data_IF_306437643384
#
_entry.id   IF_306437643384
#
_cell.length_a   1.000
_cell.length_b   1.000
_cell.length_c   1.000
_cell.angle_alpha   90.00
_cell.angle_beta   90.00
_cell.angle_gamma   90.00
#
_symmetry.space_group_name_H-M   'P 1'
#
loop_
_entity.id
_entity.type
_entity.pdbx_description
1 polymer ?
#
# COMPACT_ATOMS: atom_id res chain seq x y z
N UNK A 1 -14.39 -27.38 -8.59
CA UNK A 1 -13.79 -27.14 -9.94
C UNK A 1 -12.56 -26.87 -9.61
N UNK A 2 -11.41 -27.58 -10.56
CA UNK A 2 -9.86 -27.02 -9.89
C UNK A 2 -9.56 -26.60 -11.44
N UNK A 3 -8.88 -25.65 -10.93
CA UNK A 3 -7.85 -24.98 -12.22
C UNK A 3 -6.46 -24.42 -11.54
N UNK A 4 -5.54 -24.07 -12.83
CA UNK A 4 -4.41 -24.21 -12.19
C UNK A 4 -3.99 -22.90 -13.31
N UNK A 5 -3.13 -22.46 -12.66
CA UNK A 5 -2.35 -20.77 -13.47
C UNK A 5 -0.72 -21.02 -13.41
N UNK A 6 -0.23 -20.77 -14.89
CA UNK A 6 1.05 -20.43 -14.37
C UNK A 6 1.64 -19.59 -14.36
N UNK A 7 2.73 -18.96 -13.22
CA UNK A 7 3.34 -17.99 -12.53
C UNK A 7 4.88 -18.00 -12.76
N UNK A 8 5.62 -16.87 -12.19
CA UNK A 8 6.76 -16.52 -12.28
C UNK A 8 6.95 -17.18 -10.73
N UNK A 9 7.82 -18.19 -10.72
CA UNK A 9 8.68 -18.68 -9.26
C UNK A 9 9.83 -17.27 -8.93
N UNK A 10 9.56 -16.91 -7.60
CA UNK A 10 10.50 -15.67 -7.09
C UNK A 10 10.60 -16.44 -5.98
N UNK A 11 10.44 -17.16 -5.20
CA UNK A 11 10.70 -17.63 -4.20
C UNK A 11 10.98 -19.49 -4.39
N UNK A 12 11.71 -19.95 -3.76
CA UNK A 12 12.18 -21.43 -3.28
C UNK A 12 10.98 -21.62 -2.41
N UNK A 13 10.23 -23.04 -3.09
CA UNK A 13 9.17 -23.97 -2.18
C UNK A 13 8.06 -24.20 -2.88
N UNK A 14 6.92 -25.11 -1.89
CA UNK A 14 5.66 -25.53 -2.06
C UNK A 14 5.38 -25.12 -1.07
N UNK A 15 3.99 -24.56 -1.10
CA UNK A 15 2.82 -23.92 0.11
C UNK A 15 1.65 -24.47 -0.32
N UNK A 16 0.80 -24.78 0.79
CA UNK A 16 -0.58 -25.51 0.59
C UNK A 16 -1.22 -24.95 1.61
N UNK A 17 -2.14 -23.87 1.23
CA UNK A 17 -3.22 -23.42 2.36
C UNK A 17 -4.24 -23.09 1.68
N UNK A 18 -4.82 -22.15 2.73
CA UNK A 18 -6.18 -21.33 1.88
C UNK A 18 -6.05 -19.70 1.55
N UNK A 19 -6.77 -19.32 0.23
CA UNK A 19 -6.29 -18.57 -0.21
C UNK A 19 -6.86 -17.41 0.37
N UNK A 20 -6.11 -16.26 0.95
CA UNK A 20 -6.87 -15.14 1.25
C UNK A 20 -6.77 -13.72 0.29
N UNK A 21 -7.48 -13.73 -0.29
CA UNK A 21 -7.41 -12.75 -1.59
C UNK A 21 -7.73 -11.07 -1.01
N UNK A 22 -6.03 -10.29 -0.66
CA UNK A 22 -6.46 -9.48 -0.03
C UNK A 22 -6.67 -7.99 -2.12
N UNK A 23 -7.94 -7.43 -1.65
CA UNK A 23 -8.14 -7.26 -2.97
C UNK A 23 -7.41 -5.29 -2.90
N UNK A 24 -6.41 -5.45 -3.55
CA UNK A 24 -6.33 -4.09 -4.22
C UNK A 24 -7.35 -2.92 -5.25
N UNK A 25 -8.33 -2.95 -4.34
CA UNK A 25 -9.50 -2.28 -4.83
C UNK A 25 -8.89 -0.90 -4.55
N UNK A 26 -8.24 0.27 -6.09
CA UNK A 26 -8.09 0.83 -5.84
C UNK A 26 -9.33 2.26 -5.02
N UNK A 27 -8.85 2.92 -4.72
CA UNK A 27 -9.80 3.99 -3.63
C UNK A 27 -9.98 4.46 -5.56
N UNK A 28 -11.84 4.31 -5.48
CA UNK A 28 -12.43 4.68 -6.40
C UNK A 28 -12.57 6.52 -5.95
N UNK A 29 -12.29 7.24 -6.61
CA UNK A 29 -11.89 8.88 -6.77
C UNK A 29 -13.20 9.64 -7.35
N UNK A 30 -14.16 9.98 -6.57
CA UNK A 30 -14.77 10.74 -7.12
C UNK A 30 -14.68 12.20 -7.49
N UNK A 31 -14.30 12.85 -8.95
CA UNK A 31 -14.33 13.68 -9.38
C UNK A 31 -14.93 15.48 -9.54
N UNK A 32 -15.26 15.98 -8.71
CA UNK A 32 -16.35 17.36 -8.44
C UNK A 32 -15.51 18.74 -8.23
N UNK A 33 -16.20 19.67 -8.80
CA UNK A 33 -15.72 20.83 -8.18
C UNK A 33 -16.45 21.28 -7.27
N UNK A 34 -15.17 21.82 -6.25
CA UNK A 34 -15.43 22.58 -5.16
C UNK A 34 -15.90 23.77 -4.92
N UNK A 35 -16.35 24.79 -4.19
CA UNK A 35 -17.09 25.80 -3.62
C UNK A 35 -15.56 26.95 -3.32
N UNK A 36 -15.02 28.09 -3.64
CA UNK A 36 -13.90 28.51 -2.88
C UNK A 36 -13.77 28.62 -1.56
N UNK A 37 -15.20 28.59 -0.71
CA UNK A 37 -14.91 28.34 0.68
C UNK A 37 -14.67 27.49 1.60
N UNK A 38 -14.11 25.74 0.42
CA UNK A 38 -14.25 24.85 0.74
C UNK A 38 -12.64 24.87 0.36
N UNK A 39 -12.04 25.50 -0.37
CA UNK A 39 -10.91 25.21 -0.88
C UNK A 39 -9.74 25.27 0.49
N UNK A 40 -9.89 25.62 1.73
CA UNK A 40 -8.71 25.28 2.94
C UNK A 40 -9.40 23.89 3.56
N UNK A 41 -10.36 24.33 3.71
CA UNK A 41 -10.84 22.52 4.05
C UNK A 41 -10.28 21.47 3.71
N UNK A 42 -10.35 21.58 2.17
CA UNK A 42 -10.05 20.48 1.43
C UNK A 42 -8.34 20.02 1.28
N UNK A 43 -7.69 21.61 1.63
CA UNK A 43 -6.09 21.44 1.77
C UNK A 43 -5.38 20.76 2.85
N UNK A 44 -6.78 20.93 3.88
CA UNK A 44 -7.00 20.78 5.25
C UNK A 44 -6.64 18.64 5.47
N UNK A 45 -7.50 18.33 4.43
CA UNK A 45 -7.89 17.00 4.32
C UNK A 45 -6.75 16.18 3.55
N UNK A 46 -6.34 16.74 2.67
CA UNK A 46 -5.17 16.37 2.14
C UNK A 46 -4.17 16.20 3.39
N UNK A 47 -3.92 17.58 3.29
CA UNK A 47 -2.60 17.59 4.89
C UNK A 47 -3.24 16.42 5.74
N UNK A 48 -3.75 16.24 6.40
CA UNK A 48 -4.47 14.97 7.27
C UNK A 48 -4.17 13.83 7.06
N UNK A 49 -4.24 13.62 5.86
CA UNK A 49 -4.29 12.15 5.23
C UNK A 49 -2.57 12.28 4.98
N UNK A 50 -1.97 12.90 4.56
CA UNK A 50 -0.38 12.88 4.18
C UNK A 50 -0.15 12.47 6.25
N UNK A 51 -0.14 13.55 6.63
CA UNK A 51 0.53 13.50 8.15
C UNK A 51 0.27 12.10 8.24
N UNK A 52 -1.34 11.26 8.47
CA UNK A 52 -1.42 9.97 8.98
C UNK A 52 -0.52 8.99 8.76
N UNK A 53 -0.22 8.89 6.81
CA UNK A 53 0.43 8.19 6.33
C UNK A 53 1.68 8.30 7.06
N UNK A 54 2.75 9.56 7.00
CA UNK A 54 3.83 10.14 7.68
C UNK A 54 3.83 9.09 9.49
N UNK A 55 3.17 8.89 9.72
CA UNK A 55 3.10 8.42 11.37
C UNK A 55 2.59 6.76 11.32
N UNK A 56 2.64 6.70 10.12
CA UNK A 56 1.87 5.18 10.15
C UNK A 56 3.38 4.36 9.40
N UNK A 57 3.97 5.04 8.81
CA UNK A 57 5.36 4.36 8.01
C UNK A 57 5.93 4.74 9.22
N UNK A 58 6.29 6.04 10.19
CA UNK A 58 7.32 5.69 11.09
C UNK A 58 6.88 5.07 12.51
N UNK A 59 5.74 4.50 12.63
CA UNK A 59 5.64 3.46 13.45
C UNK A 59 5.59 1.69 12.78
N UNK A 60 5.79 1.77 11.23
CA UNK A 60 6.29 0.63 10.92
C UNK A 60 7.91 0.73 10.97
N UNK A 61 8.60 1.50 10.62
CA UNK A 61 10.18 1.79 11.27
C UNK A 61 10.45 1.32 12.52
N UNK A 62 9.79 1.78 13.84
CA UNK A 62 10.04 1.64 15.04
C UNK A 62 9.83 0.02 15.39
N UNK A 63 8.84 -0.45 14.65
CA UNK A 63 8.72 -1.89 14.73
C UNK A 63 9.54 -2.95 13.76
N UNK A 64 10.04 -3.04 12.89
CA UNK A 64 11.62 -3.57 12.20
C UNK A 64 12.35 -3.94 13.32
N UNK A 65 12.60 -5.03 12.92
CA UNK A 65 13.27 -6.13 13.78
C UNK A 65 14.99 -5.67 13.16
N UNK A 66 15.88 -5.52 14.23
CA UNK A 66 16.92 -5.55 14.30
C UNK A 66 18.16 -6.30 13.47
N UNK A 67 17.50 -7.55 12.91
CA UNK A 67 17.68 -8.42 11.96
C UNK A 67 16.90 -8.19 10.40
N UNK A 68 16.41 -7.31 10.00
CA UNK A 68 15.45 -6.99 9.08
C UNK A 68 16.44 -6.60 7.78
N UNK A 69 16.66 -6.40 6.70
CA UNK A 69 17.00 -5.97 5.72
C UNK A 69 16.92 -4.97 5.30
N UNK A 70 18.32 -4.21 4.85
CA UNK A 70 18.45 -2.57 5.36
C UNK A 70 17.91 -2.03 4.38
N UNK A 71 17.39 -2.62 3.17
CA UNK A 71 16.63 -2.63 2.03
C UNK A 71 15.25 -1.94 2.11
N UNK A 72 14.60 -2.84 3.55
CA UNK A 72 13.24 -2.63 3.87
C UNK A 72 13.58 -0.93 4.72
N UNK A 73 14.43 -0.40 5.54
CA UNK A 73 14.31 0.66 5.96
C UNK A 73 14.78 1.50 4.79
N UNK A 74 15.40 1.63 3.66
CA UNK A 74 15.86 2.80 3.04
C UNK A 74 14.26 2.79 2.20
N UNK A 75 13.25 1.46 1.79
CA UNK A 75 11.95 1.65 1.18
C UNK A 75 11.31 2.74 1.74
N UNK A 76 11.03 2.26 3.14
CA UNK A 76 10.06 3.61 4.08
C UNK A 76 10.77 4.57 4.44
N UNK A 77 12.18 4.81 4.21
CA UNK A 77 12.56 6.65 3.90
C UNK A 77 12.13 7.23 2.55
N UNK A 78 12.17 6.33 1.52
CA UNK A 78 12.00 6.54 0.35
C UNK A 78 10.56 7.15 0.26
N UNK A 79 9.53 6.37 0.68
CA UNK A 79 8.56 6.53 1.22
C UNK A 79 8.15 8.28 1.71
N UNK A 80 8.85 8.12 3.17
CA UNK A 80 8.57 9.30 3.76
C UNK A 80 9.39 10.92 3.24
N UNK A 81 10.50 10.49 1.75
CA UNK A 81 10.56 11.54 1.48
C UNK A 81 9.58 11.81 0.60
N UNK A 82 8.98 10.68 -0.09
CA UNK A 82 8.01 10.94 -1.52
C UNK A 82 6.73 12.37 -0.92
N UNK A 83 6.48 11.76 0.24
CA UNK A 83 5.71 12.75 1.08
C UNK A 83 5.70 14.29 1.58
N UNK A 84 6.85 14.78 1.80
CA UNK A 84 7.56 15.79 2.18
C UNK A 84 7.97 16.49 0.79
N UNK A 85 7.67 15.93 -0.39
CA UNK A 85 8.17 16.31 -1.51
C UNK A 85 7.26 17.52 -1.98
N UNK A 86 7.96 18.88 -2.04
CA UNK A 86 7.16 20.03 -2.61
C UNK A 86 6.55 20.28 -3.92
N UNK A 87 6.90 19.12 -5.02
CA UNK A 87 6.26 18.81 -6.71
C UNK A 87 4.76 17.78 -5.95
N UNK A 88 4.83 17.17 -5.05
CA UNK A 88 3.48 16.25 -4.60
C UNK A 88 2.63 17.71 -3.73
N UNK A 89 3.52 18.17 -2.71
CA UNK A 89 2.09 18.63 -1.97
C UNK A 89 1.68 20.30 -2.42
N UNK A 90 2.93 20.97 -3.41
CA UNK A 90 2.19 22.47 -4.14
C UNK A 90 1.12 21.92 -5.16
N UNK A 91 1.67 21.04 -5.81
CA UNK A 91 0.98 20.73 -6.97
C UNK A 91 -0.75 20.51 -6.51
N UNK A 92 -0.23 19.39 -5.82
CA UNK A 92 -1.76 19.13 -5.51
C UNK A 92 -2.74 20.16 -4.72
N UNK A 93 -2.46 21.37 -3.75
CA UNK A 93 -2.64 22.93 -3.41
C UNK A 93 -2.93 23.80 -4.84
N UNK A 94 -1.71 23.84 -5.98
CA UNK A 94 -2.55 24.32 -6.76
C UNK A 94 -3.68 23.87 -7.82
N UNK A 95 -4.22 22.44 -7.56
CA UNK A 95 -5.05 22.56 -8.52
C UNK A 95 -6.61 22.47 -7.47
N UNK A 96 -6.27 22.45 -6.05
CA UNK A 96 -7.26 22.44 -5.26
C UNK A 96 -7.76 23.97 -5.58
N UNK A 97 -6.84 24.93 -5.53
CA UNK A 97 -6.84 26.42 -5.09
C UNK A 97 -7.51 26.83 -6.55
N UNK A 98 -6.50 26.72 -7.88
CA UNK A 98 -6.88 27.51 -9.00
C UNK A 98 -7.96 26.40 -10.03
N UNK A 99 -8.44 25.49 -9.99
CA UNK A 99 -8.97 24.45 -10.55
C UNK A 99 -10.20 24.06 -9.92
N UNK A 100 -10.23 24.31 -8.00
CA UNK A 100 -11.46 24.60 -7.72
C UNK A 100 -11.83 22.61 -7.54
N UNK A 101 -10.57 21.31 -7.44
CA UNK A 101 -10.85 20.42 -7.85
C UNK A 101 -10.45 19.70 -6.24
N UNK A 102 -11.58 18.89 -5.86
CA UNK A 102 -11.39 18.49 -4.78
C UNK A 102 -10.79 17.44 -4.35
N UNK A 103 -9.86 17.34 -3.00
CA UNK A 103 -8.72 16.86 -2.61
C UNK A 103 -8.18 15.38 -3.30
N UNK A 104 -9.84 14.31 -3.68
CA UNK A 104 -8.88 12.54 -3.73
C UNK A 104 -8.60 13.58 -5.79
N UNK A 105 -9.57 14.14 -6.50
CA UNK A 105 -9.25 14.69 -7.60
C UNK A 105 -7.94 15.05 -7.93
N UNK A 106 -7.68 16.40 -7.13
CA UNK A 106 -6.07 16.77 -7.16
C UNK A 106 -5.19 16.39 -6.91
N UNK A 107 -5.12 15.23 -5.94
CA UNK A 107 -4.05 13.99 -5.52
C UNK A 107 -4.19 13.47 -6.68
N UNK A 108 -4.85 12.17 -7.46
CA UNK A 108 -4.83 12.23 -8.46
C UNK A 108 -4.44 12.56 -9.92
N UNK A 109 -4.76 13.96 -9.93
CA UNK A 109 -4.31 14.51 -11.25
C UNK A 109 -3.01 15.24 -10.43
N UNK A 110 -2.24 14.92 -9.44
CA UNK A 110 -1.02 15.68 -9.95
C UNK A 110 0.01 14.24 -9.82
N UNK A 111 -0.25 13.00 -8.88
CA UNK A 111 0.35 11.52 -9.82
C UNK A 111 0.35 11.59 -11.10
N UNK A 112 -0.60 11.63 -11.94
CA UNK A 112 -0.39 11.49 -13.08
C UNK A 112 0.73 12.47 -13.39
N UNK A 113 0.76 14.11 -13.38
CA UNK A 113 1.42 14.93 -13.82
C UNK A 113 2.92 14.60 -13.35
N UNK A 114 2.91 14.01 -12.01
CA UNK A 114 4.33 13.83 -11.78
C UNK A 114 4.74 12.34 -12.60
N UNK A 115 4.02 11.26 -12.58
CA UNK A 115 4.02 10.22 -13.02
C UNK A 115 3.84 9.91 -14.57
N UNK A 116 3.57 10.96 -15.58
CA UNK A 116 4.62 10.83 -16.74
C UNK A 116 5.66 11.79 -17.00
N UNK A 117 6.44 12.30 -15.96
CA UNK A 117 7.46 13.16 -15.77
C UNK A 117 8.85 11.65 -15.47
N UNK A 118 8.40 10.69 -14.90
CA UNK A 118 9.33 9.54 -14.39
C UNK A 118 8.81 8.75 -15.76
N UNK A 119 8.00 8.54 -16.05
CA UNK A 119 7.91 7.83 -17.62
C UNK A 119 8.83 8.36 -18.96
N UNK A 120 8.96 9.90 -18.85
CA UNK A 120 10.00 10.51 -19.85
C UNK A 120 11.05 10.16 -19.45
N UNK A 121 11.90 9.70 -18.14
CA UNK A 121 13.39 9.38 -18.09
C UNK A 121 13.49 8.14 -18.55
N UNK A 122 15.02 8.09 -18.73
CA UNK A 122 15.62 7.21 -19.29
C UNK A 122 15.96 6.18 -18.32
N UNK A 123 16.33 6.53 -17.51
CA UNK A 123 16.73 5.84 -16.33
C UNK A 123 15.61 5.18 -15.55
N UNK A 124 16.23 3.68 -15.64
CA UNK A 124 14.99 2.70 -15.41
C UNK A 124 15.07 2.94 -13.47
N UNK A 125 15.72 3.20 -13.07
CA UNK A 125 15.84 3.12 -11.55
C UNK A 125 14.27 4.33 -10.96
N UNK A 126 14.90 5.29 -11.46
CA UNK A 126 13.81 6.87 -11.36
C UNK A 126 12.62 6.10 -11.93
N UNK A 127 12.54 5.40 -12.70
CA UNK A 127 11.18 4.65 -13.33
C UNK A 127 10.48 3.86 -12.19
N UNK A 128 11.24 2.85 -11.14
CA UNK A 128 10.62 2.54 -10.65
C UNK A 128 10.16 3.21 -9.44
N UNK A 129 10.54 4.20 -9.18
CA UNK A 129 10.04 5.18 -8.26
C UNK A 129 8.25 6.22 -8.39
N UNK A 130 8.25 5.80 -9.48
CA UNK A 130 6.67 5.91 -9.99
C UNK A 130 6.07 5.04 -9.23
N UNK A 131 6.08 3.56 -9.00
CA UNK A 131 5.22 2.68 -7.62
C UNK A 131 5.34 2.81 -6.81
N UNK A 132 6.71 3.62 -6.45
CA UNK A 132 6.62 4.06 -5.09
C UNK A 132 5.62 5.50 -4.25
N UNK A 133 5.38 6.05 -5.47
CA UNK A 133 4.64 7.46 -5.35
C UNK A 133 3.49 6.78 -5.44
N UNK A 134 2.82 5.95 -6.40
CA UNK A 134 1.72 5.56 -6.05
C UNK A 134 0.91 4.88 -5.34
N UNK A 135 2.22 3.95 -4.23
CA UNK A 135 1.89 3.53 -3.80
C UNK A 135 1.27 4.15 -2.41
N UNK A 136 2.22 5.88 -1.95
CA UNK A 136 2.55 6.50 -1.05
C UNK A 136 0.93 7.44 -1.68
N UNK A 137 0.41 7.82 -2.77
CA UNK A 137 -0.64 8.55 -2.89
C UNK A 137 -1.94 7.61 -2.74
N UNK A 138 -1.96 6.33 -2.98
CA UNK A 138 -2.99 5.12 -2.30
C UNK A 138 -3.39 5.24 -0.97
N UNK A 139 -1.98 5.09 -0.44
CA UNK A 139 -2.31 5.43 1.07
C UNK A 139 -2.88 7.00 1.68
N UNK A 140 -2.32 7.93 0.98
CA UNK A 140 -3.34 8.84 1.53
C UNK A 140 -4.57 8.73 1.33
N UNK A 141 -5.33 8.68 -0.09
CA UNK A 141 -6.50 8.60 -0.57
C UNK A 141 -7.45 7.31 0.58
N UNK A 142 -6.39 6.26 1.08
CA UNK A 142 -7.21 5.62 2.20
C UNK A 142 -7.77 6.43 3.19
N UNK A 143 -6.41 6.98 3.62
CA UNK A 143 -6.69 7.32 5.29
C UNK A 143 -7.79 8.41 4.77
N UNK A 144 -7.88 9.17 4.10
CA UNK A 144 -9.23 10.09 3.49
C UNK A 144 -10.21 10.12 3.30
N UNK A 145 -10.45 8.52 3.25
CA UNK A 145 -11.89 7.75 2.94
C UNK A 145 -11.97 7.15 4.39
N UNK A 146 -11.13 6.97 5.37
CA UNK A 146 -11.27 6.22 6.64
C UNK A 146 -11.47 4.57 5.84
N UNK A 147 -11.08 4.30 4.61
CA UNK A 147 -10.92 2.97 4.86
C UNK A 147 -9.79 2.15 4.80
N UNK A 148 -9.96 1.65 6.27
CA UNK A 148 -9.15 0.49 6.88
C UNK A 148 -7.91 0.00 5.65
N UNK A 149 -6.91 -0.40 6.15
CA UNK A 149 -5.55 -0.72 4.92
C UNK A 149 -6.39 -2.55 5.13
N UNK A 150 -6.38 -3.05 3.96
CA UNK A 150 -7.03 -4.35 4.10
C UNK A 150 -6.34 -4.99 5.29
N UNK A 151 -7.53 -5.57 5.99
CA UNK A 151 -7.59 -6.15 7.00
C UNK A 151 -7.10 -7.84 7.25
N UNK A 152 -5.87 -8.10 6.91
CA UNK A 152 -5.56 -9.66 7.22
C UNK A 152 -6.48 -10.18 7.94
N UNK A 153 -7.30 -11.52 7.96
CA UNK A 153 -8.15 -12.39 8.78
C UNK A 153 -6.92 -12.28 10.08
N UNK A 154 -7.00 -12.04 11.04
CA UNK A 154 -5.77 -12.93 12.07
C UNK A 154 -6.04 -14.19 11.82
N UNK A 155 -4.88 -14.78 11.67
CA UNK A 155 -5.18 -16.41 12.33
C UNK A 155 -5.95 -16.50 13.46
N UNK A 156 -6.86 -17.03 13.51
CA UNK A 156 -7.09 -17.77 15.14
C UNK A 156 -6.23 -17.94 16.16
N UNK A 157 -6.10 -16.82 17.19
CA UNK A 157 -5.15 -16.86 18.19
C UNK A 157 -4.71 -18.36 18.36
N UNK A 158 -3.86 -18.91 18.52
CA UNK A 158 -2.76 -20.47 18.90
C UNK A 158 -4.22 -20.52 20.16
N UNK A 159 -5.25 -21.57 19.84
CA UNK A 159 -5.69 -22.27 20.85
C UNK A 159 -5.19 -22.28 21.44
N UNK A 160 -5.10 -22.85 22.63
CA UNK A 160 -4.69 -22.79 24.27
C UNK A 160 -4.91 -24.92 24.37
N UNK A 161 -4.07 -25.71 24.61
CA UNK A 161 -4.45 -26.82 24.31
C UNK A 161 -5.41 -28.10 24.84
N UNK A 162 -6.42 -26.78 25.55
CA UNK A 162 -7.88 -26.95 26.08
C UNK A 162 -8.61 -27.09 24.81
N UNK A 163 -8.45 -26.08 23.86
CA UNK A 163 -9.22 -25.55 22.57
C UNK A 163 -9.29 -26.72 21.24
N UNK A 164 -8.13 -27.72 21.58
CA UNK A 164 -8.21 -28.85 20.29
C UNK A 164 -9.26 -29.66 20.63
N UNK A 165 -9.08 -29.74 21.64
CA UNK A 165 -10.41 -30.92 21.72
C UNK A 165 -11.69 -30.67 21.58
N UNK A 166 -12.20 -29.30 21.19
CA UNK A 166 -14.03 -29.13 20.66
C UNK A 166 -13.92 -28.65 18.86
N UNK A 167 -12.76 -28.81 17.95
CA UNK A 167 -13.21 -28.39 16.78
C UNK A 167 -11.78 -28.77 15.99
N UNK A 168 -12.35 -29.44 15.13
CA UNK A 168 -12.30 -30.31 14.12
C UNK A 168 -11.35 -29.64 12.64
N UNK A 169 -11.25 -27.88 12.92
CA UNK A 169 -11.07 -27.24 12.65
C UNK A 169 -9.04 -27.33 12.10
N UNK A 170 -8.92 -27.87 10.82
CA UNK A 170 -7.77 -27.93 11.01
C UNK A 170 -6.72 -26.37 10.54
N UNK A 171 -5.96 -26.13 11.06
CA UNK A 171 -5.56 -24.99 10.86
C UNK A 171 -4.41 -24.82 9.68
N UNK A 172 -5.33 -24.55 8.94
CA UNK A 172 -4.75 -24.53 7.23
C UNK A 172 -3.95 -23.03 6.67
N UNK A 173 -2.64 -23.31 6.52
CA UNK A 173 -1.85 -22.05 6.56
C UNK A 173 -2.41 -21.51 5.10
N UNK A 174 -2.37 -19.57 5.64
CA UNK A 174 -3.01 -18.72 4.71
C UNK A 174 -2.02 -18.44 3.89
N UNK A 175 -2.90 -18.56 2.83
CA UNK A 175 -1.65 -18.10 1.25
C UNK A 175 -2.62 -16.81 0.57
N UNK A 176 -1.55 -15.67 1.03
CA UNK A 176 -2.01 -13.82 0.28
C UNK A 176 -2.21 -14.14 -0.74
N UNK A 177 -3.15 -13.61 -1.81
CA UNK A 177 -3.85 -13.49 -3.03
C UNK A 177 -3.74 -11.81 -3.26
N UNK A 178 -2.44 -11.33 -3.47
CA UNK A 178 -2.73 -9.24 -4.15
C UNK A 178 -2.41 -9.29 -5.20
N UNK A 179 -3.43 -8.05 -5.56
CA UNK A 179 -2.66 -7.87 -7.20
C UNK A 179 -1.22 -6.99 -7.21
N UNK A 180 -0.76 -5.91 -5.88
CA UNK A 180 0.62 -5.66 -5.88
C UNK A 180 0.74 -5.80 -4.31
N UNK A 181 1.79 -5.72 -3.77
CA UNK A 181 1.93 -5.54 -2.16
C UNK A 181 3.41 -5.00 -1.88
N UNK A 182 3.48 -3.77 -1.09
CA UNK A 182 4.25 -2.75 -0.72
C UNK A 182 4.78 -3.22 0.65
N UNK A 183 6.03 -3.02 0.71
CA UNK A 183 6.40 -3.40 1.65
C UNK A 183 6.38 -2.81 3.27
N UNK A 184 5.43 -2.03 3.05
CA UNK A 184 4.64 -1.52 4.68
C UNK A 184 3.73 -2.62 4.59
N UNK A 185 2.79 -3.09 3.53
CA UNK A 185 1.87 -4.13 3.74
C UNK A 185 2.41 -5.36 4.13
N UNK A 186 3.88 -5.78 3.46
CA UNK A 186 4.35 -7.25 3.99
C UNK A 186 4.69 -6.94 5.58
N UNK A 187 5.36 -5.72 5.87
CA UNK A 187 5.44 -5.64 7.51
C UNK A 187 4.37 -5.75 8.37
N UNK A 188 3.39 -4.76 8.34
CA UNK A 188 1.79 -5.37 8.71
C UNK A 188 1.27 -6.86 8.50
N UNK A 189 1.79 -7.34 7.91
CA UNK A 189 1.34 -9.15 7.68
C UNK A 189 2.16 -9.94 8.21
N UNK A 190 3.42 -9.60 8.98
CA UNK A 190 4.27 -10.12 9.49
C UNK A 190 3.70 -10.67 10.73
N UNK A 191 3.14 -9.96 11.37
CA UNK A 191 2.30 -10.43 12.77
C UNK A 191 1.27 -11.69 12.16
N UNK A 192 1.27 -12.09 11.19
CA UNK A 192 0.09 -13.17 10.86
C UNK A 192 0.65 -14.04 9.60
N UNK A 193 0.77 -15.32 9.95
CA UNK A 193 1.50 -16.87 9.64
C UNK A 193 0.79 -16.84 8.60
N UNK A 194 1.41 -16.24 7.16
CA UNK A 194 1.09 -16.44 6.08
C UNK A 194 2.56 -17.71 5.59
N UNK A 195 1.91 -18.90 4.50
CA UNK A 195 2.73 -19.79 4.12
C UNK A 195 3.14 -19.65 2.73
N UNK A 196 2.76 -18.39 2.14
CA UNK A 196 3.11 -17.92 0.76
C UNK A 196 2.38 -16.64 0.35
N UNK A 197 2.92 -16.48 -0.85
CA UNK A 197 2.49 -15.18 -1.28
C UNK A 197 2.13 -15.05 -2.95
N UNK A 198 1.35 -14.12 -3.37
CA UNK A 198 0.62 -14.41 -4.88
C UNK A 198 0.34 -12.86 -5.57
N UNK A 199 1.30 -12.72 -6.04
CA UNK A 199 0.69 -11.18 -6.74
C UNK A 199 0.99 -10.97 -8.40
N UNK A 200 0.03 -10.31 -8.82
CA UNK A 200 -0.22 -10.32 -10.19
C UNK A 200 1.10 -8.99 -10.94
N UNK A 201 1.71 -8.37 -10.02
CA UNK A 201 2.41 -7.48 -10.50
C UNK A 201 4.07 -7.86 -9.52
N UNK A 202 4.97 -7.52 -10.00
CA UNK A 202 6.58 -8.10 -9.19
C UNK A 202 6.86 -9.09 -10.56
N UNK A 203 8.49 -8.94 -10.34
CA UNK A 203 9.66 -9.96 -10.72
C UNK A 203 10.56 -10.16 -9.80
N UNK A 204 11.71 -11.01 -10.14
CA UNK A 204 12.85 -11.61 -9.23
C UNK A 204 13.78 -10.43 -8.95
N UNK A 205 13.60 -9.09 -9.72
CA UNK A 205 14.03 -7.71 -8.97
C UNK A 205 12.91 -7.10 -8.68
N UNK A 206 12.17 -6.82 -8.29
CA UNK A 206 10.71 -6.31 -7.23
C UNK A 206 11.21 -6.45 -5.62
N UNK A 207 11.67 -5.28 -4.99
CA UNK A 207 11.30 -5.11 -3.85
C UNK A 207 10.30 -5.84 -3.15
N UNK A 208 9.63 -6.08 -3.69
CA UNK A 208 8.25 -7.44 -2.89
C UNK A 208 8.69 -8.55 -2.54
#
# INVERSE_FOLDING_TARGET
MTFSIAGLAVARGISIGRAVLVGASRVEVAHYFIEPEQIESEIDRVRCGRNAVVEEIQRLQEDIPADAPQELTALLDVHLMLLQDEMLTSGVKHWITDRLYNAEWALTTQLEVIGRQFDEMEDEYLRERKADLEQVVERILRHMKGVAHPVVPQSPRRKTQQDLMLDDTIDVPLVLVAHDLSPADLLQFKKSVFAGFVTDVGGKTSHT
#
